data_IF_356707453318
#
_entry.id   IF_356707453318
#
_cell.length_a   1.000
_cell.length_b   1.000
_cell.length_c   1.000
_cell.angle_alpha   90.00
_cell.angle_beta   90.00
_cell.angle_gamma   90.00
#
_symmetry.space_group_name_H-M   'P 1'
#
loop_
_entity.id
_entity.type
_entity.pdbx_description
1 polymer ?
#
# COMPACT_ATOMS: atom_id res chain seq x y z
N UNK A 1 4.98 -4.79 15.74
CA UNK A 1 4.22 -5.75 15.36
C UNK A 1 3.16 -4.84 14.91
N UNK A 2 2.33 -4.03 15.47
CA UNK A 2 1.33 -3.50 15.41
C UNK A 2 1.29 -2.48 13.79
N UNK A 3 2.22 -1.89 14.19
CA UNK A 3 2.29 -0.59 12.90
C UNK A 3 2.46 -1.49 11.47
N UNK A 4 2.91 -3.13 11.43
CA UNK A 4 2.98 -3.70 10.07
C UNK A 4 2.26 -3.99 9.84
N UNK A 5 1.02 -4.46 10.86
CA UNK A 5 -0.52 -4.97 10.62
C UNK A 5 -1.52 -4.06 10.24
N UNK A 6 -1.07 -2.49 10.52
CA UNK A 6 -2.18 -1.64 9.90
C UNK A 6 -1.54 -1.10 8.93
N UNK A 7 -0.14 -1.19 8.35
CA UNK A 7 0.27 -0.70 7.21
C UNK A 7 -0.03 -1.69 6.21
N UNK A 8 -0.62 -3.30 6.55
CA UNK A 8 -0.88 -4.25 5.65
C UNK A 8 -1.91 -4.18 5.23
N UNK A 9 -3.05 -3.74 6.50
CA UNK A 9 -4.31 -3.03 6.23
C UNK A 9 -4.51 -2.05 5.02
N UNK A 10 -3.85 -0.87 5.50
CA UNK A 10 -3.77 0.41 4.70
C UNK A 10 -3.27 -0.24 3.54
N UNK A 11 -2.42 -1.20 3.05
CA UNK A 11 -2.06 -1.47 1.29
C UNK A 11 -2.76 -2.06 0.91
N UNK A 12 -3.83 -3.06 1.16
CA UNK A 12 -4.47 -3.75 1.18
C UNK A 12 -5.79 -2.95 0.72
N UNK A 13 -6.21 -2.34 1.63
CA UNK A 13 -7.37 -1.29 1.33
C UNK A 13 -6.84 -0.27 0.11
N UNK A 14 -6.11 0.59 0.33
CA UNK A 14 -5.36 1.54 -0.78
C UNK A 14 -5.15 0.48 -2.24
N UNK A 15 -4.48 -0.67 -1.96
CA UNK A 15 -4.41 -1.16 -3.50
C UNK A 15 -5.65 -1.67 -4.21
N UNK A 16 -6.47 -1.86 -3.49
CA UNK A 16 -7.90 -2.43 -3.63
C UNK A 16 -8.33 -1.57 -4.57
N UNK A 17 -8.42 -0.08 -3.48
CA UNK A 17 -9.00 1.29 -4.52
C UNK A 17 -8.68 1.42 -5.62
N UNK A 18 -7.48 1.71 -5.43
CA UNK A 18 -6.36 2.09 -6.59
C UNK A 18 -6.24 1.32 -7.84
N UNK A 19 -6.17 0.31 -7.58
CA UNK A 19 -6.67 -0.84 -8.76
C UNK A 19 -8.04 -0.63 -9.56
N UNK A 20 -9.55 -0.40 -8.70
CA UNK A 20 -10.47 0.08 -9.37
C UNK A 20 -10.18 1.91 -9.91
N UNK A 21 -9.66 2.86 -9.40
CA UNK A 21 -9.21 3.99 -9.84
C UNK A 21 -9.05 3.84 -10.95
N UNK A 22 -8.02 2.94 -11.36
CA UNK A 22 -6.59 3.39 -12.23
C UNK A 22 -6.88 2.03 -13.20
N UNK A 23 -8.19 2.09 -13.74
CA UNK A 23 -8.79 0.93 -15.21
C UNK A 23 -7.74 -0.03 -15.87
N UNK A 24 -6.24 0.62 -15.95
CA UNK A 24 -4.92 0.38 -16.62
C UNK A 24 -4.33 -0.89 -15.62
N UNK A 25 -4.58 -0.50 -14.56
CA UNK A 25 -3.69 -1.37 -13.34
C UNK A 25 -4.64 -2.15 -13.18
N UNK A 26 -5.71 -2.27 -13.07
CA UNK A 26 -6.40 -3.57 -12.62
C UNK A 26 -6.20 -5.03 -12.98
N UNK A 27 -5.37 -5.81 -12.49
CA UNK A 27 -5.36 -7.07 -12.51
C UNK A 27 -6.09 -8.03 -11.91
N UNK A 28 -6.93 -7.91 -11.21
CA UNK A 28 -8.16 -8.55 -10.57
C UNK A 28 -7.82 -8.26 -9.25
N UNK A 29 -9.40 -8.13 -8.61
CA UNK A 29 -9.03 -8.09 -6.85
C UNK A 29 -8.39 -9.01 -5.89
N UNK A 30 -7.55 -10.32 -6.26
CA UNK A 30 -6.67 -10.68 -5.59
C UNK A 30 -5.10 -10.35 -5.84
N UNK A 31 -4.60 -10.20 -6.89
CA UNK A 31 -3.70 -9.82 -7.04
C UNK A 31 -3.81 -8.10 -6.61
N UNK A 32 -4.84 -7.67 -6.91
CA UNK A 32 -5.00 -5.57 -6.33
C UNK A 32 -4.41 -5.87 -4.82
N UNK A 33 -5.13 -6.44 -4.25
CA UNK A 33 -5.15 -6.55 -2.89
C UNK A 33 -3.49 -7.41 -2.50
N UNK A 34 -3.00 -8.00 -2.96
CA UNK A 34 -1.78 -8.80 -2.57
C UNK A 34 -1.01 -7.44 -2.82
N UNK A 35 -0.92 -7.15 -4.39
CA UNK A 35 0.73 -6.23 -4.23
C UNK A 35 0.55 -5.03 -3.58
N UNK A 36 -1.07 -4.41 -3.67
CA UNK A 36 -1.39 -3.36 -2.14
C UNK A 36 -0.86 -3.94 -1.05
N UNK A 37 -1.39 -4.50 -0.32
CA UNK A 37 -0.72 -5.18 0.76
C UNK A 37 0.81 -5.40 1.71
N UNK A 38 1.28 -6.26 0.10
CA UNK A 38 2.50 -6.08 0.10
C UNK A 38 3.51 -4.86 -0.42
N UNK A 39 3.12 -3.90 -0.81
CA UNK A 39 3.31 -2.43 -1.14
C UNK A 39 3.25 -1.47 -0.20
N UNK A 40 2.26 -2.29 0.72
CA UNK A 40 2.03 -1.05 1.98
C UNK A 40 2.56 -1.89 2.96
N UNK A 41 3.13 -2.92 3.48
CA UNK A 41 4.52 -3.04 4.03
C UNK A 41 5.72 -2.60 3.83
N UNK A 42 6.03 -3.23 2.55
CA UNK A 42 7.39 -2.52 2.56
C UNK A 42 7.49 -1.32 2.12
N UNK A 43 6.64 -0.33 1.21
CA UNK A 43 6.68 0.94 1.27
C UNK A 43 6.47 1.91 2.89
N UNK A 44 5.45 1.41 3.33
CA UNK A 44 5.29 1.93 4.57
C UNK A 44 6.05 1.88 6.18
N UNK A 45 6.88 1.01 5.72
CA UNK A 45 8.32 0.48 5.93
C UNK A 45 9.16 1.40 5.70
N UNK A 46 9.43 1.88 4.42
CA UNK A 46 10.45 2.77 3.78
C UNK A 46 9.90 3.99 3.97
N UNK A 47 8.48 4.69 3.74
CA UNK A 47 8.21 5.98 3.93
C UNK A 47 8.22 6.20 5.63
N UNK A 48 8.19 5.55 6.51
CA UNK A 48 8.23 5.37 8.06
C UNK A 48 10.00 5.82 8.71
N UNK A 49 10.84 4.89 7.70
CA UNK A 49 12.23 5.27 7.92
C UNK A 49 12.68 6.49 7.15
N UNK A 50 12.23 7.39 5.47
CA UNK A 50 12.75 8.51 5.40
C UNK A 50 11.95 9.48 5.71
N UNK A 51 10.85 9.27 6.09
CA UNK A 51 10.10 10.86 6.84
C UNK A 51 10.26 10.46 8.66
N UNK A 52 11.13 9.58 9.06
CA UNK A 52 11.96 9.83 9.99
C UNK A 52 10.40 9.50 11.43
N UNK A 53 10.70 8.28 11.49
CA UNK A 53 9.50 7.99 12.54
C UNK A 53 8.64 8.97 12.97
N UNK A 54 7.32 9.61 12.23
CA UNK A 54 6.40 10.78 12.48
C UNK A 54 6.06 9.89 13.97
N UNK A 55 6.34 10.54 15.03
CA UNK A 55 6.80 10.26 16.46
C UNK A 55 5.39 9.45 16.58
N UNK A 56 4.62 8.33 16.09
CA UNK A 56 3.80 7.38 16.71
C UNK A 56 3.90 7.44 18.23
N UNK A 57 2.72 8.45 18.45
CA UNK A 57 2.74 8.26 19.64
C UNK A 57 2.26 7.04 20.58
N UNK A 58 3.28 6.98 21.74
CA UNK A 58 3.50 5.44 22.17
C UNK A 58 2.21 5.15 22.63
N UNK A 59 1.45 4.51 21.94
CA UNK A 59 -0.18 4.06 22.61
C UNK A 59 -0.68 4.39 21.44
N UNK A 60 -2.18 3.26 21.58
CA UNK A 60 -3.24 3.59 20.90
C UNK A 60 -4.30 4.82 20.80
N UNK A 61 -3.23 5.63 20.21
CA UNK A 61 -4.04 7.08 19.98
C UNK A 61 -4.29 6.54 18.21
N UNK A 62 -5.69 8.07 17.92
CA UNK A 62 -5.56 7.85 16.53
C UNK A 62 -4.97 7.89 16.15
N UNK A 63 -3.51 9.27 16.29
CA UNK A 63 -2.59 9.26 15.43
C UNK A 63 -1.77 8.13 15.41
N UNK A 64 -1.40 7.32 15.84
CA UNK A 64 -0.44 6.00 16.19
C UNK A 64 -1.40 4.75 14.94
N UNK A 65 -2.46 4.96 15.01
CA UNK A 65 -3.44 4.19 13.67
C UNK A 65 -3.23 4.61 12.46
N UNK A 66 -3.72 5.94 12.28
CA UNK A 66 -4.29 6.60 11.13
C UNK A 66 -2.81 6.60 10.42
N UNK A 67 -1.74 7.45 11.12
CA UNK A 67 0.07 7.55 10.15
C UNK A 67 -0.15 6.12 9.49
N UNK A 68 0.55 5.25 10.79
CA UNK A 68 0.62 3.17 9.49
C UNK A 68 0.03 3.39 8.83
N UNK A 69 -1.29 3.91 8.97
CA UNK A 69 -2.71 3.20 8.03
C UNK A 69 -2.54 4.02 6.74
N UNK A 70 -2.45 5.15 6.66
CA UNK A 70 -2.36 5.92 5.38
C UNK A 70 -0.76 5.84 5.06
N UNK A 71 0.49 6.03 5.81
CA UNK A 71 1.66 5.16 5.14
C UNK A 71 1.51 4.11 4.31
N UNK A 72 0.85 3.08 4.59
CA UNK A 72 0.84 1.73 3.95
C UNK A 72 -0.15 1.84 3.16
N UNK A 73 -1.60 2.51 2.94
CA UNK A 73 -2.79 2.81 2.29
C UNK A 73 -2.20 3.71 0.73
N UNK A 74 -0.68 4.48 0.88
CA UNK A 74 -0.35 5.45 -0.07
C UNK A 74 0.79 4.69 -0.78
N UNK A 75 1.31 3.94 0.03
CA UNK A 75 2.72 3.45 -0.65
C UNK A 75 2.00 1.89 -1.10
N UNK A 76 1.35 1.25 -0.85
CA UNK A 76 0.41 0.04 -1.17
C UNK A 76 -0.07 0.52 -2.59
N UNK A 77 -1.17 1.51 -2.42
CA UNK A 77 -1.81 1.86 -3.81
C UNK A 77 -0.77 2.63 -5.02
N UNK A 78 0.25 3.10 -4.55
CA UNK A 78 1.14 3.47 -5.41
C UNK A 78 2.26 2.08 -6.23
N UNK A 79 2.45 1.01 -5.36
CA UNK A 79 2.75 -0.17 -5.72
C UNK A 79 2.40 -1.01 -6.26
N UNK A 80 0.45 -0.69 -6.12
CA UNK A 80 -0.03 -1.46 -6.97
C UNK A 80 -0.35 -0.97 -8.17
N UNK A 81 -0.52 0.42 -8.14
CA UNK A 81 -1.00 0.79 -9.76
C UNK A 81 0.21 0.49 -10.79
N UNK A 82 1.81 0.66 -10.16
CA UNK A 82 3.32 0.27 -10.25
C UNK A 82 2.65 -0.91 -10.83
N UNK A 83 3.40 -1.96 -10.28
CA UNK A 83 3.15 -3.14 -10.27
C UNK A 83 1.95 -3.69 -11.46
N UNK A 84 0.81 -3.26 -11.36
CA UNK A 84 0.61 -3.70 -12.15
C UNK A 84 0.14 -3.34 -13.53
N UNK A 85 0.47 -1.55 -13.76
CA UNK A 85 0.62 -1.83 -15.27
C UNK A 85 1.94 -1.94 -16.06
N UNK A 86 3.30 -2.70 -14.92
CA UNK A 86 4.53 -3.77 -15.67
C UNK A 86 3.79 -4.62 -15.62
N UNK A 87 3.07 -5.13 -15.86
CA UNK A 87 2.45 -6.62 -15.94
C UNK A 87 1.26 -6.29 -17.21
N UNK A 88 0.52 -5.52 -17.17
CA UNK A 88 -0.07 -5.02 -18.37
C UNK A 88 0.64 -4.44 -19.62
N UNK A 89 2.02 -4.03 -19.11
CA UNK A 89 3.03 -3.87 -20.56
C UNK A 89 3.30 -5.09 -20.89
N UNK A 90 4.05 -5.64 -19.81
CA UNK A 90 4.56 -7.22 -19.96
C UNK A 90 3.70 -8.71 -20.93
N UNK A 91 2.47 -8.14 -20.34
CA UNK A 91 1.24 -9.22 -21.06
C UNK A 91 0.49 -8.69 -22.54
N UNK A 92 0.70 -7.54 -22.26
CA UNK A 92 -0.39 -7.11 -23.62
C UNK A 92 0.57 -6.68 -25.05
N UNK A 93 1.60 -6.61 -24.86
CA UNK A 93 2.94 -6.34 -25.78
C UNK A 93 3.15 -7.46 -26.50
N UNK A 94 2.37 -8.77 -26.44
CA UNK A 94 2.27 -9.74 -27.73
C UNK A 94 1.07 -9.63 -28.49
#
# INVERSE_FOLDING_TARGET
>A
METILIQFLGGLTGGSVSGKMVHLSDAGRVINAATGALGGVAGGQLISHILGNTEVATGWDLGAIIGPFLDGALAGGLVQIAACLVLTRLLLHD
#
